data_IF_167639237200
#
_entry.id   IF_167639237200
#
_cell.length_a   1.000
_cell.length_b   1.000
_cell.length_c   1.000
_cell.angle_alpha   90.00
_cell.angle_beta   90.00
_cell.angle_gamma   90.00
#
_symmetry.space_group_name_H-M   'P 1'
#
loop_
_entity.id
_entity.type
_entity.pdbx_description
1 polymer ?
#
# COMPACT_ATOMS: atom_id res chain seq x y z
N UNK A 1 5.94 -22.33 6.96
CA UNK A 1 6.60 -20.78 6.90
C UNK A 1 7.56 -21.11 5.96
N UNK A 2 7.08 -20.93 4.77
CA UNK A 2 7.67 -21.01 3.75
C UNK A 2 9.31 -19.81 3.59
N UNK A 3 10.44 -20.50 3.41
CA UNK A 3 11.35 -19.67 3.49
C UNK A 3 11.75 -18.74 2.09
N UNK A 4 11.88 -17.61 2.12
CA UNK A 4 12.44 -17.22 0.72
C UNK A 4 13.54 -18.22 0.36
N UNK A 5 13.59 -18.68 -0.83
CA UNK A 5 14.95 -19.14 -1.30
C UNK A 5 15.83 -18.27 -1.40
N UNK A 6 17.24 -19.13 -1.01
CA UNK A 6 18.08 -18.18 -0.85
C UNK A 6 18.82 -17.38 -2.14
N UNK A 7 18.57 -17.68 -3.39
CA UNK A 7 18.81 -17.47 -4.45
C UNK A 7 17.55 -16.13 -4.41
N UNK A 8 16.65 -15.43 -3.66
CA UNK A 8 15.63 -14.55 -3.83
C UNK A 8 16.35 -13.28 -4.47
N UNK A 9 15.73 -12.83 -5.88
CA UNK A 9 16.66 -11.56 -6.33
C UNK A 9 16.37 -10.23 -5.27
N UNK A 10 15.59 -10.39 -4.37
CA UNK A 10 15.25 -9.26 -3.23
C UNK A 10 16.53 -9.19 -2.28
N UNK A 11 17.13 -10.18 -1.98
CA UNK A 11 18.33 -10.13 -1.55
C UNK A 11 19.75 -10.00 -1.80
N UNK A 12 19.88 -9.99 -2.77
CA UNK A 12 21.13 -9.60 -3.80
C UNK A 12 20.99 -8.37 -4.02
N UNK A 13 19.84 -7.72 -4.40
CA UNK A 13 19.69 -5.97 -4.86
C UNK A 13 19.49 -5.13 -4.40
N UNK A 14 19.91 -5.25 -3.41
CA UNK A 14 19.86 -4.39 -2.34
C UNK A 14 18.29 -3.89 -1.26
N UNK A 15 18.51 -3.23 -0.58
CA UNK A 15 17.19 -2.63 0.57
C UNK A 15 15.95 -2.62 -0.40
N UNK A 16 14.56 -3.37 -0.29
CA UNK A 16 13.92 -3.03 -0.92
C UNK A 16 13.34 -1.67 -0.03
N UNK A 17 12.13 -0.59 -0.65
CA UNK A 17 12.17 0.47 -0.36
C UNK A 17 9.97 0.14 -0.13
N UNK A 18 9.70 -0.38 -1.44
CA UNK A 18 8.44 -0.15 -1.92
C UNK A 18 8.31 -1.51 -2.62
N UNK A 19 6.86 -2.23 -2.73
CA UNK A 19 6.52 -3.03 -3.67
C UNK A 19 4.67 -3.11 -3.65
N UNK A 20 4.66 -3.22 -5.11
CA UNK A 20 3.10 -3.35 -5.97
C UNK A 20 2.73 -4.01 -6.42
N UNK A 21 2.24 -4.72 -6.66
CA UNK A 21 1.07 -5.91 -7.87
C UNK A 21 0.32 -5.03 -8.24
N UNK A 22 -0.08 -5.44 -9.68
CA UNK A 22 -1.35 -5.48 -10.20
C UNK A 22 -2.60 -7.06 -9.54
N UNK A 23 -3.52 -5.88 -8.82
CA UNK A 23 -4.72 -6.66 -8.45
C UNK A 23 -5.05 -7.72 -9.15
N UNK A 24 -5.64 -7.72 -10.20
CA UNK A 24 -6.39 -8.21 -11.46
C UNK A 24 -5.41 -9.34 -11.91
N UNK A 25 -3.87 -9.22 -12.20
CA UNK A 25 -3.23 -10.17 -12.68
C UNK A 25 -1.47 -9.93 -11.87
N UNK A 26 -2.06 -11.20 -10.22
CA UNK A 26 -1.62 -10.94 -9.83
C UNK A 26 0.28 -11.47 -9.80
N UNK A 27 0.52 -12.17 -11.37
CA UNK A 27 1.62 -12.39 -11.52
C UNK A 27 2.85 -11.76 -11.74
N UNK A 28 2.01 -10.04 -11.95
CA UNK A 28 2.61 -8.83 -12.36
C UNK A 28 3.27 -8.10 -11.32
N UNK A 29 4.18 -7.87 -10.81
CA UNK A 29 4.72 -6.74 -9.80
C UNK A 29 5.81 -5.95 -10.15
N UNK A 30 6.02 -5.00 -9.17
CA UNK A 30 7.07 -4.25 -9.27
C UNK A 30 7.56 -3.58 -7.92
N UNK A 31 9.21 -3.59 -7.79
CA UNK A 31 9.66 -3.00 -6.43
C UNK A 31 10.86 -2.19 -7.22
N UNK A 32 10.98 -1.20 -6.15
CA UNK A 32 11.94 -0.01 -5.86
C UNK A 32 12.73 -0.47 -4.84
N UNK A 33 14.05 -0.18 -5.00
CA UNK A 33 15.12 -0.30 -4.06
C UNK A 33 16.19 0.63 -3.95
N UNK A 34 17.20 0.87 -2.75
CA UNK A 34 18.01 1.42 -2.76
C UNK A 34 19.62 0.98 -3.47
N UNK A 35 19.16 -0.20 -4.35
CA UNK A 35 20.70 -0.33 -5.00
C UNK A 35 20.49 0.63 -6.67
N UNK A 36 21.31 1.17 -6.61
CA UNK A 36 21.55 1.96 -8.32
C UNK A 36 21.31 1.35 -9.61
N UNK A 37 22.06 0.06 -9.50
CA UNK A 37 21.95 -0.76 -10.78
C UNK A 37 20.55 -1.70 -10.94
N UNK A 38 19.88 -1.34 -9.91
CA UNK A 38 18.51 -2.24 -9.63
C UNK A 38 17.15 -1.36 -8.90
N UNK A 39 17.70 -0.39 -9.26
CA UNK A 39 16.46 0.58 -8.27
C UNK A 39 15.23 -0.05 -8.33
N UNK A 40 14.55 -0.30 -9.97
CA UNK A 40 13.18 -0.41 -10.31
C UNK A 40 13.64 -1.98 -11.03
N UNK A 41 12.46 -3.09 -10.58
CA UNK A 41 12.66 -4.24 -10.87
C UNK A 41 10.86 -4.72 -11.17
N UNK A 42 11.30 -5.65 -12.26
CA UNK A 42 9.51 -6.02 -12.19
C UNK A 42 9.46 -7.62 -12.26
N UNK A 43 8.23 -8.15 -12.28
CA UNK A 43 8.06 -9.67 -12.71
C UNK A 43 6.86 -9.55 -13.26
N UNK A 44 6.58 -10.32 -14.39
CA UNK A 44 5.51 -10.80 -14.86
C UNK A 44 5.06 -12.30 -15.44
N UNK A 45 5.59 -12.93 -14.10
CA UNK A 45 5.64 -14.46 -13.81
C UNK A 45 5.46 -14.86 -12.24
N UNK A 46 4.85 -14.18 -11.63
CA UNK A 46 4.79 -14.01 -10.32
C UNK A 46 6.03 -14.52 -9.47
N UNK A 47 7.23 -13.81 -9.39
CA UNK A 47 8.38 -13.32 -9.44
C UNK A 47 9.18 -14.83 -9.48
N UNK A 48 8.81 -15.78 -10.15
CA UNK A 48 9.78 -16.37 -11.07
C UNK A 48 11.15 -15.72 -11.66
N UNK A 49 11.13 -14.89 -12.24
CA UNK A 49 12.10 -14.06 -12.76
C UNK A 49 11.92 -12.68 -12.30
N UNK A 50 12.61 -11.80 -12.37
CA UNK A 50 12.69 -10.19 -12.25
C UNK A 50 13.48 -9.69 -13.28
N UNK A 51 13.24 -8.67 -13.83
CA UNK A 51 13.62 -7.71 -14.81
C UNK A 51 14.16 -6.70 -14.09
N UNK A 52 15.12 -6.11 -14.79
CA UNK A 52 15.44 -4.60 -14.35
C UNK A 52 15.34 -3.39 -14.88
N UNK A 53 14.66 -2.57 -14.65
CA UNK A 53 14.19 -1.71 -15.58
C UNK A 53 15.49 -0.37 -16.03
N UNK A 54 15.48 -1.17 -17.66
CA UNK A 54 16.78 -0.43 -18.04
C UNK A 54 17.28 1.09 -17.76
N UNK A 55 15.71 2.05 -18.15
CA UNK A 55 16.04 3.11 -18.25
C UNK A 55 15.32 3.79 -17.35
N UNK A 56 15.73 4.12 -16.47
CA UNK A 56 15.25 4.98 -15.28
C UNK A 56 15.35 6.47 -15.82
N UNK A 57 14.57 7.43 -15.73
CA UNK A 57 14.43 8.91 -15.79
C UNK A 57 15.32 9.59 -14.88
N UNK A 58 15.71 9.19 -13.47
CA UNK A 58 15.73 10.03 -12.26
C UNK A 58 17.24 8.74 -12.06
N UNK A 59 18.33 9.81 -11.42
CA UNK A 59 19.33 8.56 -10.99
C UNK A 59 19.19 8.44 -9.12
N UNK A 60 18.21 8.75 -8.78
CA UNK A 60 17.32 8.55 -7.52
C UNK A 60 17.67 7.04 -7.30
N UNK A 61 17.22 6.99 -5.97
CA UNK A 61 17.41 4.94 -6.08
C UNK A 61 15.95 4.65 -4.81
N UNK A 62 15.07 4.14 -4.67
CA UNK A 62 14.44 3.26 -3.94
C UNK A 62 13.49 4.91 -4.26
N UNK A 63 12.43 5.22 -3.23
CA UNK A 63 10.66 5.73 -3.24
C UNK A 63 9.80 4.76 -3.71
N UNK A 64 8.88 5.22 -3.85
CA UNK A 64 7.19 4.42 -3.59
C UNK A 64 7.10 4.18 -5.11
N UNK A 65 6.25 2.89 -5.65
CA UNK A 65 5.67 2.33 -6.72
C UNK A 65 4.08 2.54 -6.23
N UNK A 66 3.38 2.52 -7.39
CA UNK A 66 1.74 2.07 -7.46
C UNK A 66 1.79 1.42 -8.57
N UNK A 67 1.23 0.17 -9.08
CA UNK A 67 0.85 -0.89 -9.69
C UNK A 67 -0.40 -0.70 -10.18
N UNK A 68 -0.58 -0.17 -11.29
CA UNK A 68 -2.51 -0.06 -12.21
C UNK A 68 -2.88 -1.43 -11.85
N UNK A 69 -4.11 -2.01 -11.59
CA UNK A 69 -4.84 -3.00 -11.26
C UNK A 69 -4.68 -4.04 -12.39
N UNK A 70 -4.56 -3.63 -14.00
CA UNK A 70 -4.24 -4.64 -14.48
C UNK A 70 -2.44 -4.85 -15.18
N UNK A 71 -1.90 -4.29 -14.61
CA UNK A 71 -0.37 -4.25 -14.67
C UNK A 71 0.06 -3.12 -16.15
N UNK A 72 -1.01 -2.27 -16.31
CA UNK A 72 -0.96 -1.56 -17.50
C UNK A 72 -0.01 -0.41 -17.86
N UNK A 73 0.32 0.08 -16.63
CA UNK A 73 1.18 1.34 -15.90
C UNK A 73 1.21 0.92 -14.60
N UNK A 74 2.78 1.56 -14.59
CA UNK A 74 2.86 1.91 -13.17
C UNK A 74 3.70 3.48 -12.43
N UNK A 75 3.21 3.88 -11.71
CA UNK A 75 3.94 5.22 -11.17
C UNK A 75 4.96 5.07 -10.02
N UNK A 76 6.38 5.57 -10.27
CA UNK A 76 7.31 5.94 -9.37
C UNK A 76 7.90 7.04 -8.40
N UNK A 77 7.62 7.20 -7.53
CA UNK A 77 8.06 8.63 -7.23
C UNK A 77 9.50 8.40 -6.41
N UNK A 78 10.74 8.62 -7.10
CA UNK A 78 11.78 8.09 -6.83
C UNK A 78 12.53 8.91 -5.03
N UNK A 79 12.65 8.78 -4.17
CA UNK A 79 13.44 9.15 -2.77
C UNK A 79 14.53 10.31 -2.86
N UNK A 80 14.12 11.02 -3.49
CA UNK A 80 14.55 12.20 -3.83
C UNK A 80 14.25 13.87 -3.54
N UNK A 81 14.94 14.64 -2.81
CA UNK A 81 14.25 16.00 -2.70
C UNK A 81 13.76 16.66 -3.70
N UNK A 82 14.45 16.56 -4.90
CA UNK A 82 14.31 17.29 -5.89
C UNK A 82 13.54 16.41 -7.04
N UNK A 83 13.34 15.45 -7.12
CA UNK A 83 13.11 14.42 -7.77
C UNK A 83 11.56 14.68 -8.09
N UNK A 84 10.75 14.43 -9.63
CA UNK A 84 9.28 13.81 -9.71
C UNK A 84 9.11 13.08 -9.97
N UNK A 85 7.48 12.69 -9.51
CA UNK A 85 7.28 11.47 -9.94
C UNK A 85 7.17 11.34 -11.62
N UNK A 86 6.97 9.63 -11.83
CA UNK A 86 6.83 9.36 -13.04
C UNK A 86 6.38 8.53 -13.22
N UNK A 87 5.60 8.40 -14.32
CA UNK A 87 4.86 7.20 -15.08
C UNK A 87 4.97 6.36 -16.40
N UNK A 88 5.16 5.27 -16.40
CA UNK A 88 5.47 4.50 -17.50
C UNK A 88 4.35 3.13 -18.00
N UNK A 89 4.18 3.17 -19.07
CA UNK A 89 3.05 2.48 -20.02
C UNK A 89 3.57 0.38 -20.53
N UNK A 90 4.87 1.09 -20.38
CA UNK A 90 5.58 0.06 -20.90
C UNK A 90 6.80 -0.51 -20.28
N UNK A 91 6.58 -0.81 -18.90
CA UNK A 91 7.58 -1.48 -17.87
C UNK A 91 8.89 -0.63 -18.16
N UNK A 92 9.07 0.76 -17.84
CA UNK A 92 10.17 1.74 -17.76
C UNK A 92 10.88 1.45 -19.50
N UNK A 93 10.36 1.23 -20.37
CA UNK A 93 11.27 1.98 -21.66
C UNK A 93 10.97 3.33 -21.81
N UNK A 94 10.01 3.73 -21.70
CA UNK A 94 9.86 5.25 -21.97
C UNK A 94 9.17 5.42 -20.54
N UNK A 95 8.98 6.98 -20.18
CA UNK A 95 9.17 7.68 -18.95
C UNK A 95 7.84 8.73 -19.10
N UNK A 96 7.27 9.15 -18.46
CA UNK A 96 6.49 10.47 -18.64
C UNK A 96 6.71 11.30 -17.17
N UNK A 97 6.61 12.84 -16.97
CA UNK A 97 6.27 13.45 -16.14
C UNK A 97 5.26 13.15 -15.71
N UNK A 98 4.68 12.65 -13.97
CA UNK A 98 3.88 12.93 -13.30
C UNK A 98 3.06 14.49 -13.37
N UNK A 99 2.12 14.82 -13.38
CA UNK A 99 1.51 16.25 -13.33
C UNK A 99 0.48 16.53 -11.94
N UNK A 100 0.51 17.46 -11.30
CA UNK A 100 0.11 17.71 -10.26
C UNK A 100 0.84 16.86 -8.68
N UNK A 101 1.64 16.33 -8.77
CA UNK A 101 2.07 15.70 -7.82
C UNK A 101 3.33 16.08 -7.85
N UNK A 102 3.77 16.71 -5.73
CA UNK A 102 5.06 16.61 -5.75
C UNK A 102 6.29 15.49 -4.97
N UNK A 103 7.22 15.77 -4.96
CA UNK A 103 8.22 14.46 -4.44
C UNK A 103 8.13 13.93 -3.09
N UNK A 104 7.36 14.64 -2.40
CA UNK A 104 6.64 13.94 -1.38
C UNK A 104 5.18 13.20 -1.17
N UNK A 105 4.45 13.00 -2.17
CA UNK A 105 3.43 12.27 -2.67
C UNK A 105 3.18 10.70 -1.87
N UNK A 106 2.49 10.88 -1.13
CA UNK A 106 1.67 9.29 -1.06
C UNK A 106 1.00 8.55 -1.88
N UNK A 107 1.08 7.37 -2.53
CA UNK A 107 0.64 7.00 -3.48
C UNK A 107 0.13 5.81 -3.61
N UNK A 108 -1.25 5.36 -4.10
CA UNK A 108 -2.09 3.95 -4.46
C UNK A 108 -2.50 3.85 -5.43
N UNK A 109 -2.34 2.77 -6.02
CA UNK A 109 -3.58 2.32 -7.30
C UNK A 109 -4.78 2.09 -6.76
N UNK A 110 -6.08 2.14 -7.88
CA UNK A 110 -7.44 1.76 -7.37
C UNK A 110 -7.03 0.01 -7.72
N UNK A 111 -7.40 -1.12 -7.37
CA UNK A 111 -7.12 -2.34 -7.16
C UNK A 111 -8.56 -2.69 -7.97
N UNK A 112 -9.17 -1.97 -8.68
CA UNK A 112 -10.08 -2.65 -9.54
C UNK A 112 -10.03 -1.89 -11.00
N UNK A 113 -10.20 -0.23 -11.21
CA UNK A 113 -9.65 0.53 -12.36
C UNK A 113 -8.44 0.46 -12.26
N UNK A 114 -8.01 0.50 -13.77
CA UNK A 114 -6.84 0.28 -14.22
C UNK A 114 -5.85 2.00 -14.41
N UNK A 115 -7.21 2.62 -14.43
CA UNK A 115 -6.80 3.90 -14.90
C UNK A 115 -6.91 5.23 -13.35
N UNK A 116 -7.44 4.69 -12.61
CA UNK A 116 -7.23 5.63 -10.91
C UNK A 116 -6.50 5.54 -10.33
N UNK A 117 -5.68 6.24 -9.95
CA UNK A 117 -4.62 6.42 -8.77
C UNK A 117 -4.87 7.48 -8.06
N UNK A 118 -4.67 7.15 -6.55
CA UNK A 118 -4.92 8.15 -5.80
C UNK A 118 -3.54 8.65 -4.61
N UNK A 119 -3.55 9.80 -4.58
CA UNK A 119 -2.22 10.46 -3.87
C UNK A 119 -3.11 11.15 -2.93
N UNK A 120 -1.46 11.35 -1.68
CA UNK A 120 -1.63 12.71 -0.70
C UNK A 120 -0.32 13.24 -0.85
N UNK A 121 -1.02 14.79 -1.06
CA UNK A 121 0.31 15.45 -1.17
C UNK A 121 0.48 17.24 -0.56
N UNK A 122 0.91 17.40 0.31
CA UNK A 122 0.72 18.61 1.02
C UNK A 122 -0.12 18.82 1.25
N UNK A 123 -0.86 17.91 2.69
CA UNK A 123 -1.85 18.16 3.43
C UNK A 123 -3.68 17.66 2.39
N UNK A 124 -3.37 17.59 1.24
CA UNK A 124 -4.17 17.53 -0.07
C UNK A 124 -4.86 16.31 -0.54
N UNK A 125 -5.56 15.58 -0.86
CA UNK A 125 -5.75 14.17 -1.56
C UNK A 125 -6.57 14.80 -2.50
N UNK A 126 -5.33 13.74 -3.91
CA UNK A 126 -5.42 13.72 -5.41
C UNK A 126 -5.77 12.75 -6.02
N UNK A 127 -6.72 12.54 -6.89
CA UNK A 127 -6.75 11.87 -7.87
C UNK A 127 -6.33 11.94 -9.33
N UNK A 128 -5.76 10.47 -10.06
CA UNK A 128 -5.44 10.71 -11.42
C UNK A 128 -7.01 9.59 -11.91
N UNK A 129 -7.01 9.95 -13.17
CA UNK A 129 -8.23 9.14 -14.09
C UNK A 129 -7.80 9.17 -15.23
N UNK A 130 -6.31 8.83 -15.49
CA UNK A 130 -5.58 8.44 -16.49
C UNK A 130 -4.58 7.56 -17.36
N UNK A 131 -4.40 6.53 -15.74
CA UNK A 131 -3.37 5.49 -15.41
C UNK A 131 -2.27 6.24 -15.03
N UNK A 132 -1.78 7.25 -13.90
CA UNK A 132 -1.21 7.97 -12.88
C UNK A 132 -0.45 9.05 -14.02
N UNK A 133 -0.97 9.69 -14.78
CA UNK A 133 -0.09 10.76 -15.82
C UNK A 133 -0.61 12.16 -15.32
N UNK A 134 -1.67 12.50 -15.04
CA UNK A 134 -2.37 13.42 -13.97
C UNK A 134 -3.18 13.02 -13.39
N UNK A 135 -2.48 14.39 -12.15
CA UNK A 135 -3.58 13.92 -10.97
C UNK A 135 -3.80 15.30 -10.57
N UNK A 136 -5.58 15.46 -10.47
CA UNK A 136 -6.25 16.76 -9.87
C UNK A 136 -6.35 16.75 -8.59
N UNK A 137 -6.76 17.43 -7.85
CA UNK A 137 -6.77 17.95 -6.45
C UNK A 137 -8.48 17.77 -6.21
N UNK A 138 -8.56 16.68 -5.24
CA UNK A 138 -9.82 16.90 -5.09
C UNK A 138 -10.89 17.94 -4.08
N UNK A 139 -9.85 19.03 -3.73
CA UNK A 139 -9.86 19.74 -2.69
C UNK A 139 -10.20 19.37 -1.22
N UNK A 140 -10.39 18.32 -0.86
CA UNK A 140 -10.31 17.51 0.64
C UNK A 140 -9.02 17.57 0.88
N UNK A 141 -9.15 17.90 2.43
CA UNK A 141 -7.79 17.99 3.17
C UNK A 141 -7.50 16.81 3.72
N UNK A 142 -6.17 16.29 4.08
CA UNK A 142 -5.76 15.11 4.85
C UNK A 142 -4.66 15.42 5.42
N UNK A 143 -4.31 14.74 6.89
CA UNK A 143 -3.13 14.89 7.02
C UNK A 143 -1.61 14.85 6.06
N UNK A 144 -0.78 15.41 6.61
CA UNK A 144 0.24 15.18 5.51
C UNK A 144 0.83 14.07 5.26
N UNK A 145 1.02 13.64 6.82
CA UNK A 145 1.41 11.97 7.20
C UNK A 145 0.73 10.85 6.18
N UNK A 146 -0.25 11.31 5.86
CA UNK A 146 -1.87 10.55 5.51
C UNK A 146 -0.84 9.56 4.26
N UNK A 147 -0.98 7.95 5.01
CA UNK A 147 -0.55 7.19 3.54
C UNK A 147 -2.00 6.34 3.44
N UNK A 148 -2.36 6.48 1.80
CA UNK A 148 -3.22 5.74 1.18
C UNK A 148 -3.55 4.66 0.98
N UNK A 149 -4.26 3.44 1.03
CA UNK A 149 -4.61 2.22 0.86
C UNK A 149 -6.16 1.84 0.16
N UNK A 150 -5.90 1.35 -1.39
CA UNK A 150 -6.94 0.89 -1.61
C UNK A 150 -7.77 0.20 -1.38
N UNK A 151 -8.71 -0.06 -1.20
CA UNK A 151 -9.57 -1.44 -1.06
C UNK A 151 -9.67 -2.45 -2.40
N UNK A 152 -9.32 -3.50 -2.11
CA UNK A 152 -9.61 -4.97 -3.00
C UNK A 152 -10.99 -4.61 -3.65
N UNK A 153 -11.72 -5.17 -4.72
CA UNK A 153 -12.95 -5.40 -5.37
C UNK A 153 -13.84 -4.25 -5.04
N UNK A 154 -13.66 -2.99 -4.98
CA UNK A 154 -14.04 -1.89 -4.69
C UNK A 154 -13.43 -0.66 -5.34
N UNK A 155 -14.28 -0.22 -6.81
CA UNK A 155 -14.13 0.66 -7.35
C UNK A 155 -13.91 2.15 -5.77
N UNK A 156 -12.49 3.27 -6.58
CA UNK A 156 -12.91 4.73 -5.61
C UNK A 156 -12.81 4.13 -3.97
N UNK A 157 -12.54 3.21 -3.58
CA UNK A 157 -12.50 3.32 -1.98
C UNK A 157 -11.19 3.24 -1.71
N UNK A 158 -10.68 3.68 -0.96
CA UNK A 158 -9.73 4.47 -0.42
C UNK A 158 -9.87 4.51 1.32
N UNK A 159 -8.92 4.28 1.93
CA UNK A 159 -8.79 4.62 3.55
C UNK A 159 -7.10 5.06 3.62
N UNK A 160 -7.02 6.23 4.76
CA UNK A 160 -6.20 6.72 4.55
C UNK A 160 -5.83 7.01 6.25
N UNK A 161 -4.49 6.85 6.41
CA UNK A 161 -4.34 6.33 7.71
C UNK A 161 -2.85 7.46 8.27
N UNK A 162 -2.87 7.98 9.18
CA UNK A 162 -1.88 8.93 9.50
C UNK A 162 -2.01 8.62 11.52
N UNK A 163 -0.70 8.68 11.90
CA UNK A 163 -0.19 8.14 13.65
C UNK A 163 -1.73 8.71 14.28
N UNK A 164 -2.60 9.22 13.74
CA UNK A 164 -3.94 10.27 14.65
C UNK A 164 -5.07 10.41 13.87
N UNK A 165 -5.19 9.70 12.77
CA UNK A 165 -6.53 9.72 12.35
C UNK A 165 -6.58 8.80 10.86
N UNK A 166 -7.54 8.45 10.82
CA UNK A 166 -8.31 7.46 10.33
C UNK A 166 -9.60 8.11 9.28
N UNK A 167 -9.76 8.06 7.84
CA UNK A 167 -10.28 8.37 7.38
C UNK A 167 -10.73 7.35 5.70
N UNK A 168 -12.36 7.24 5.36
CA UNK A 168 -12.12 6.56 3.95
C UNK A 168 -13.28 7.77 3.14
N UNK A 169 -12.83 7.44 1.99
CA UNK A 169 -13.89 7.91 0.92
C UNK A 169 -14.16 6.20 0.13
N UNK A 170 -15.49 6.33 -0.18
CA UNK A 170 -15.94 5.64 -1.21
C UNK A 170 -16.23 6.17 -2.83
N UNK A 171 -16.21 7.23 -3.09
CA UNK A 171 -16.42 8.24 -4.41
C UNK A 171 -15.35 8.86 -4.92
N UNK A 172 -14.22 8.22 -4.41
CA UNK A 172 -12.56 8.32 -5.54
C UNK A 172 -12.54 9.53 -4.96
N UNK A 173 -12.55 10.40 -3.25
CA UNK A 173 -11.92 11.52 -2.88
C UNK A 173 -13.35 13.08 -3.34
N UNK A 174 -14.04 12.42 -3.58
CA UNK A 174 -15.30 13.30 -3.59
C UNK A 174 -16.05 13.67 -2.06
N UNK A 175 -15.80 12.64 -1.24
CA UNK A 175 -16.26 12.80 0.36
C UNK A 175 -15.20 12.01 0.44
N UNK A 176 -15.17 12.29 2.05
CA UNK A 176 -14.49 11.56 3.12
C UNK A 176 -15.50 11.35 4.32
N UNK A 177 -15.34 10.27 5.41
CA UNK A 177 -15.79 9.84 6.28
C UNK A 177 -14.73 9.54 7.32
N UNK A 178 -14.54 10.15 8.70
CA UNK A 178 -13.47 10.01 10.00
C UNK A 178 -14.04 9.07 10.69
N UNK A 179 -12.89 7.76 10.90
CA UNK A 179 -13.28 7.05 11.82
C UNK A 179 -12.45 7.42 13.01
N UNK A 180 -13.37 7.27 13.83
CA UNK A 180 -12.56 8.00 15.57
C UNK A 180 -12.41 7.17 16.20
N UNK A 181 -12.29 5.69 16.36
CA UNK A 181 -12.35 4.36 17.52
C UNK A 181 -10.95 3.97 17.61
N UNK A 182 -9.84 4.23 17.09
CA UNK A 182 -8.56 3.97 17.34
C UNK A 182 -8.37 4.91 17.59
N UNK A 183 -7.14 5.51 18.98
CA UNK A 183 -6.66 6.68 19.21
C UNK A 183 -5.28 6.97 18.13
N UNK A 184 -4.61 6.06 18.06
CA UNK A 184 -3.39 5.75 16.96
C UNK A 184 -3.28 4.57 16.26
N UNK A 185 -2.98 4.80 14.65
CA UNK A 185 -3.14 4.10 13.64
C UNK A 185 -1.35 4.42 13.12
N UNK A 186 -0.40 3.40 12.80
CA UNK A 186 0.37 3.19 12.36
C UNK A 186 0.30 2.69 10.99
N UNK A 187 -0.57 1.73 10.80
CA UNK A 187 -0.90 0.76 9.37
C UNK A 187 -2.16 0.42 9.57
N UNK A 188 -2.49 0.27 7.92
CA UNK A 188 -4.20 -0.37 7.92
C UNK A 188 -3.71 -1.31 6.88
N UNK A 189 -4.58 -2.06 6.63
CA UNK A 189 -4.90 -3.15 5.37
C UNK A 189 -5.97 -3.95 5.27
N UNK A 190 -6.15 -4.78 4.28
CA UNK A 190 -7.93 -5.64 4.00
C UNK A 190 -7.43 -7.04 3.54
N UNK A 191 -8.65 -7.84 4.81
CA UNK A 191 -8.66 -9.10 4.03
C UNK A 191 -10.38 -9.35 3.75
N UNK A 192 -10.11 -10.68 3.08
CA UNK A 192 -11.48 -11.22 2.72
C UNK A 192 -12.54 -10.81 3.64
N UNK A 193 -13.79 -10.88 3.26
CA UNK A 193 -15.19 -10.04 4.39
C UNK A 193 -15.61 -11.38 4.58
N UNK A 194 -16.21 -11.79 5.28
CA UNK A 194 -17.20 -13.02 5.88
C UNK A 194 -17.70 -13.99 5.14
N UNK A 195 -18.63 -13.04 4.21
CA UNK A 195 -19.03 -13.71 3.34
C UNK A 195 -18.99 -12.77 1.64
N UNK A 196 -19.76 -13.04 0.60
CA UNK A 196 -19.65 -12.56 -0.79
C UNK A 196 -20.65 -11.16 -0.68
N UNK A 197 -20.86 -10.81 0.18
CA UNK A 197 -21.24 -9.42 0.79
C UNK A 197 -21.44 -8.75 1.73
N UNK A 198 -20.24 -9.47 2.26
CA UNK A 198 -19.72 -8.53 3.77
C UNK A 198 -18.59 -7.62 2.76
N UNK A 199 -18.69 -6.31 3.55
CA UNK A 199 -17.23 -5.54 2.75
C UNK A 199 -16.10 -6.25 3.42
N UNK A 200 -14.46 -5.71 3.11
CA UNK A 200 -13.91 -6.41 3.43
C UNK A 200 -13.27 -6.12 4.86
N UNK A 201 -12.69 -7.24 5.36
CA UNK A 201 -12.21 -7.21 6.84
C UNK A 201 -11.25 -5.99 6.77
N UNK A 202 -11.15 -4.84 7.86
CA UNK A 202 -9.65 -4.46 8.14
C UNK A 202 -9.44 -4.74 9.31
N UNK A 203 -7.44 -4.22 8.97
CA UNK A 203 -6.91 -4.77 10.04
C UNK A 203 -5.89 -3.44 10.66
N UNK A 204 -6.01 -3.35 11.53
CA UNK A 204 -4.83 -1.73 12.35
C UNK A 204 -3.98 -2.51 13.10
N UNK A 205 -2.55 -1.91 12.98
CA UNK A 205 -1.96 -1.62 13.90
C UNK A 205 -1.88 -0.27 14.79
N UNK A 206 -2.58 -0.22 15.92
CA UNK A 206 -2.65 0.97 16.57
C UNK A 206 -3.15 0.77 18.35
N UNK A 207 -3.46 2.06 18.91
CA UNK A 207 -3.98 1.68 20.14
C UNK A 207 -5.63 2.36 20.14
N UNK A 208 -6.33 1.55 20.71
CA UNK A 208 -8.28 1.81 21.05
C UNK A 208 -7.99 3.15 22.13
N UNK A 209 -6.97 2.93 23.11
CA UNK A 209 -6.90 3.89 24.48
C UNK A 209 -7.65 3.03 25.41
N UNK A 210 -8.18 1.93 25.20
CA UNK A 210 -8.45 0.57 26.42
C UNK A 210 -7.23 -0.29 26.16
N UNK A 211 -7.59 -1.34 25.20
CA UNK A 211 -6.92 -2.48 25.64
C UNK A 211 -5.47 -2.23 24.90
N UNK A 212 -4.57 -0.76 24.54
CA UNK A 212 -3.49 -0.63 24.54
C UNK A 212 -2.94 -1.15 22.73
N UNK A 213 -1.84 -0.48 22.48
CA UNK A 213 -1.26 -1.08 20.84
C UNK A 213 -1.55 -2.16 20.70
N UNK A 214 -1.53 -2.26 19.53
CA UNK A 214 -1.36 -4.06 19.16
C UNK A 214 -1.93 -4.14 17.93
N UNK A 215 -2.82 -5.28 17.46
CA UNK A 215 -3.11 -5.48 16.16
C UNK A 215 -4.66 -5.83 16.41
N UNK A 216 -5.35 -4.77 15.71
CA UNK A 216 -6.88 -4.57 15.25
C UNK A 216 -7.64 -5.15 14.45
N UNK A 217 -8.99 -5.47 14.34
CA UNK A 217 -9.43 -6.06 13.50
C UNK A 217 -10.97 -5.52 13.52
N UNK A 218 -11.82 -5.23 12.54
CA UNK A 218 -12.69 -4.31 12.36
C UNK A 218 -13.52 -5.02 10.95
N UNK A 219 -15.21 -5.29 11.32
CA UNK A 219 -15.81 -5.99 10.44
C UNK A 219 -16.89 -5.07 10.03
N UNK A 220 -17.08 -3.54 10.41
CA UNK A 220 -18.27 -2.94 10.19
C UNK A 220 -17.85 -1.18 10.18
N UNK A 221 -16.40 -1.26 8.81
CA UNK A 221 -16.17 -0.01 8.70
C UNK A 221 -15.47 0.65 9.72
N UNK A 222 -14.88 -0.03 10.86
CA UNK A 222 -14.33 0.92 12.13
C UNK A 222 -14.88 1.20 12.78
N UNK A 223 -16.64 1.06 12.66
CA UNK A 223 -17.13 1.40 13.70
C UNK A 223 -17.26 0.92 15.28
N UNK A 224 -16.48 -0.62 14.64
CA UNK A 224 -15.75 -1.00 16.38
C UNK A 224 -14.31 -2.27 15.67
N UNK A 225 -13.82 -2.10 16.61
CA UNK A 225 -12.82 -2.83 16.87
C UNK A 225 -11.86 -3.66 18.05
N UNK A 226 -12.06 -5.12 17.54
CA UNK A 226 -11.35 -6.02 18.34
C UNK A 226 -10.20 -6.60 18.17
N UNK A 227 -9.13 -6.07 19.47
CA UNK A 227 -7.71 -6.31 19.45
C UNK A 227 -7.62 -7.98 19.72
N UNK A 228 -6.98 -8.55 18.07
CA UNK A 228 -6.93 -10.28 17.89
C UNK A 228 -5.29 -10.31 18.49
N UNK A 229 -4.59 -9.85 18.79
CA UNK A 229 -3.55 -10.44 19.50
C UNK A 229 -3.34 -9.75 21.18
N UNK A 230 -2.89 -10.92 22.07
CA UNK A 230 -2.39 -10.17 23.71
C UNK A 230 -1.01 -10.07 23.43
N UNK A 231 -0.83 -9.44 24.79
CA UNK A 231 0.60 -8.76 25.67
C UNK A 231 1.41 -9.71 25.53
N UNK A 232 1.45 -11.40 25.14
CA UNK A 232 2.28 -12.34 25.18
C UNK A 232 2.92 -12.49 23.59
N UNK A 233 1.90 -12.09 22.80
CA UNK A 233 2.06 -12.25 21.55
C UNK A 233 2.63 -10.32 20.65
N UNK A 234 3.10 -9.70 21.26
CA UNK A 234 3.58 -8.70 20.88
C UNK A 234 5.12 -8.92 19.87
N UNK A 235 5.28 -9.85 19.39
CA UNK A 235 6.00 -10.26 18.70
C UNK A 235 7.48 -9.20 18.44
N UNK A 236 7.80 -8.48 19.51
CA UNK A 236 8.68 -7.73 19.68
C UNK A 236 8.20 -6.36 19.70
N UNK A 237 9.18 -5.12 19.54
CA UNK A 237 9.14 -3.56 18.77
C UNK A 237 8.25 -4.15 17.84
N UNK A 238 6.95 -3.86 18.17
CA UNK A 238 5.76 -3.92 16.88
C UNK A 238 6.14 -2.24 16.25
N UNK A 239 7.36 -1.95 15.10
CA UNK A 239 6.92 -0.89 14.42
C UNK A 239 6.78 -1.76 12.57
N UNK A 240 5.25 -2.37 12.47
CA UNK A 240 5.18 -2.73 11.36
C UNK A 240 5.30 -1.68 10.36
N UNK A 241 5.31 -1.13 9.56
CA UNK A 241 5.12 -0.20 8.34
C UNK A 241 3.49 -1.04 7.68
N UNK A 242 3.58 -2.01 7.91
CA UNK A 242 2.36 -2.81 6.60
C UNK A 242 1.66 -3.95 7.48
N UNK A 243 0.60 -3.71 7.37
CA UNK A 243 -0.30 -5.14 8.00
C UNK A 243 -1.45 -5.30 6.41
N UNK A 244 -1.58 -6.16 6.25
CA UNK A 244 -2.68 -6.36 5.32
C UNK A 244 -3.57 -8.17 5.70
N UNK A 245 -4.72 -8.32 5.57
CA UNK A 245 -5.68 -9.64 5.36
C UNK A 245 -5.02 -10.27 4.33
N UNK A 246 -5.39 -11.40 4.29
CA UNK A 246 -5.89 -12.14 2.62
C UNK A 246 -6.78 -11.92 1.90
N UNK A 247 -7.00 -11.98 0.89
CA UNK A 247 -7.62 -11.22 0.34
C UNK A 247 -8.81 -12.83 -0.09
N UNK A 248 -8.19 -13.84 0.23
CA UNK A 248 -9.04 -15.23 -0.37
C UNK A 248 -9.42 -15.82 1.13
N UNK A 249 -8.56 -15.62 1.55
CA UNK A 249 -8.68 -15.95 3.18
C UNK A 249 -9.59 -15.46 4.75
N UNK A 250 -10.83 -15.73 4.74
CA UNK A 250 -11.31 -14.57 6.04
C UNK A 250 -10.52 -15.13 6.92
N UNK A 251 -10.51 -13.89 7.77
CA UNK A 251 -9.97 -13.92 9.27
C UNK A 251 -8.20 -14.53 9.08
N UNK A 252 -7.58 -14.41 8.30
CA UNK A 252 -6.14 -14.50 7.83
C UNK A 252 -5.41 -12.72 7.70
N UNK A 253 -4.64 -12.72 8.77
CA UNK A 253 -3.92 -11.61 8.62
C UNK A 253 -2.33 -11.92 8.41
N UNK A 254 -1.60 -10.92 7.71
CA UNK A 254 -0.34 -10.68 7.39
C UNK A 254 0.56 -9.60 8.25
N UNK A 255 1.43 -9.58 8.81
CA UNK A 255 1.97 -8.23 9.21
C UNK A 255 3.42 -8.24 9.24
N UNK A 256 4.26 -7.22 9.21
CA UNK A 256 5.85 -7.29 9.07
C UNK A 256 6.22 -6.63 10.42
N UNK A 257 7.22 -7.67 11.08
CA UNK A 257 7.44 -7.75 12.67
C UNK A 257 9.09 -6.81 12.30
N UNK A 258 9.51 -5.77 12.83
CA UNK A 258 10.81 -5.28 13.27
C UNK A 258 11.92 -6.66 13.92
N UNK A 259 12.64 -7.03 12.81
CA UNK A 259 13.57 -8.57 12.95
C UNK A 259 13.30 -9.62 13.16
N UNK A 260 11.94 -9.64 13.19
CA UNK A 260 11.62 -11.17 13.33
C UNK A 260 10.49 -12.03 11.59
N UNK A 261 11.04 -10.66 10.69
CA UNK A 261 9.85 -11.34 9.50
C UNK A 261 8.37 -11.14 9.72
N UNK A 262 7.49 -11.64 8.91
CA UNK A 262 6.39 -11.38 8.68
C UNK A 262 5.62 -12.98 9.26
N UNK A 263 4.60 -12.16 10.07
CA UNK A 263 3.91 -12.77 11.39
C UNK A 263 2.49 -13.26 10.17
N UNK A 264 1.79 -14.71 9.59
CA UNK A 264 0.31 -14.94 9.75
C UNK A 264 -0.33 -15.48 11.15
N UNK A 265 -1.35 -14.93 11.35
CA UNK A 265 -2.29 -15.12 12.03
C UNK A 265 -3.47 -15.64 11.44
N UNK A 266 -4.13 -16.60 12.38
CA UNK A 266 -5.91 -17.04 11.36
C UNK A 266 -7.06 -16.49 12.47
N UNK A 267 -8.28 -17.17 12.57
CA UNK A 267 -9.08 -17.34 13.45
C UNK A 267 -8.49 -18.62 13.98
N UNK A 268 -8.57 -18.24 15.70
CA UNK A 268 -8.67 -19.65 16.42
C UNK A 268 -9.79 -20.40 15.93
N UNK A 269 -9.84 -21.75 16.11
CA UNK A 269 -11.24 -22.96 15.51
C UNK A 269 -11.35 -23.13 16.99
#
# INVERSE_FOLDING_TARGET
VTQCPDDAHFMKNGKPTDLDCAFLEPNIAVYASEEKTTTLTYTKDGGNTWESVQHKPDPATGGQVAMAADGSSFVWIPNSVSGKPYVTYDFGETWYYVEGLGFNAKITADRVNPKLFYASCDGMFYVSKDGGLNFESTGQMVAESAEPVSVFGQEGHVWLSSSTMIMYTEDAGESFENVKTLSTVDSIGFGKGKDDKSDPVIYAEGDDGTNGYGIYRSEDKGKSWTRINDDQHKFGNLNPKYITGDSNVYGRVYFCTDGRGIVMGDIAK
#
